data_IF_959372159447
#
_entry.id   IF_959372159447
#
_cell.length_a   1.000
_cell.length_b   1.000
_cell.length_c   1.000
_cell.angle_alpha   90.00
_cell.angle_beta   90.00
_cell.angle_gamma   90.00
#
_symmetry.space_group_name_H-M   'P 1'
#
loop_
_entity.id
_entity.type
_entity.pdbx_description
1 polymer ?
#
# COMPACT_ATOMS: atom_id res chain seq x y z
N UNK A 1 6.41 26.49 -2.11
CA UNK A 1 5.63 26.01 -1.57
C UNK A 1 6.73 24.64 -2.01
N UNK A 2 6.59 23.13 -1.69
CA UNK A 2 7.65 22.20 -1.90
C UNK A 2 6.64 21.55 -2.91
N UNK A 3 7.29 21.26 -4.09
CA UNK A 3 6.85 20.25 -4.85
C UNK A 3 6.50 19.11 -4.33
N UNK A 4 5.25 18.54 -3.99
CA UNK A 4 5.07 16.85 -3.46
C UNK A 4 5.09 16.26 -4.57
N UNK A 5 6.28 15.68 -4.86
CA UNK A 5 6.43 14.75 -5.62
C UNK A 5 6.19 13.54 -5.92
N UNK A 6 4.77 12.76 -5.97
CA UNK A 6 3.99 11.83 -5.39
C UNK A 6 4.34 11.02 -6.63
N UNK A 7 5.60 10.44 -6.63
CA UNK A 7 6.06 9.40 -7.81
C UNK A 7 6.54 8.60 -6.99
N UNK A 8 5.54 6.92 -7.62
CA UNK A 8 6.30 6.14 -7.29
C UNK A 8 7.74 5.76 -7.69
N UNK A 9 8.48 5.41 -6.43
CA UNK A 9 10.16 5.00 -7.18
C UNK A 9 10.40 4.09 -8.06
N UNK A 10 9.97 3.11 -8.62
CA UNK A 10 9.90 2.04 -9.28
C UNK A 10 8.62 2.30 -10.39
N UNK A 11 8.29 3.10 -11.25
CA UNK A 11 7.48 2.78 -11.98
C UNK A 11 7.01 1.07 -12.78
N UNK A 12 7.93 0.57 -12.73
CA UNK A 12 7.18 -0.88 -12.94
C UNK A 12 6.33 -1.69 -11.72
N UNK A 13 6.24 -0.98 -10.90
CA UNK A 13 5.69 -1.47 -9.90
C UNK A 13 4.53 -0.51 -9.71
N UNK A 14 3.95 -0.06 -10.41
CA UNK A 14 2.28 0.79 -10.38
C UNK A 14 1.48 0.06 -10.24
N UNK A 15 1.24 -0.99 -11.42
CA UNK A 15 0.64 -2.12 -11.20
C UNK A 15 0.31 -2.77 -10.32
N UNK A 16 1.22 -3.29 -9.62
CA UNK A 16 1.34 -4.39 -8.25
C UNK A 16 1.11 -3.68 -7.11
N UNK A 17 1.79 -2.15 -7.16
CA UNK A 17 0.78 -1.48 -6.36
C UNK A 17 -0.58 -0.95 -5.73
N UNK A 18 -1.05 -0.86 -6.80
CA UNK A 18 -2.26 -0.58 -6.95
C UNK A 18 -3.67 -1.52 -7.05
N UNK A 19 -3.00 -3.08 -7.21
CA UNK A 19 -3.29 -4.44 -6.80
C UNK A 19 -3.42 -4.09 -5.17
N UNK A 20 -2.24 -4.05 -5.02
CA UNK A 20 -1.98 -4.01 -3.84
C UNK A 20 -2.65 -3.26 -2.60
N UNK A 21 -3.03 -1.91 -3.08
CA UNK A 21 -4.33 -1.10 -2.60
C UNK A 21 -5.39 -1.60 -2.45
N UNK A 22 -5.92 -2.61 -3.29
CA UNK A 22 -7.08 -3.08 -3.38
C UNK A 22 -7.42 -4.51 -2.29
N UNK A 23 -6.37 -5.20 -2.39
CA UNK A 23 -6.33 -5.98 -1.51
C UNK A 23 -6.27 -5.73 -0.18
N UNK A 24 -5.15 -4.44 -0.06
CA UNK A 24 -5.34 -4.27 1.57
C UNK A 24 -6.88 -3.60 1.78
N UNK A 25 -7.23 -2.41 1.35
CA UNK A 25 -8.62 -2.32 1.27
C UNK A 25 -9.64 -3.39 1.80
N UNK A 26 -9.62 -4.43 1.00
CA UNK A 26 -10.03 -5.34 1.22
C UNK A 26 -10.43 -6.45 2.53
N UNK A 27 -8.76 -6.72 3.12
CA UNK A 27 -8.53 -6.93 4.17
C UNK A 27 -9.11 -6.06 4.88
N UNK A 28 -9.23 -4.83 4.98
CA UNK A 28 -9.71 -3.63 6.05
C UNK A 28 -10.88 -3.72 6.50
N UNK A 29 -11.69 -4.45 5.22
CA UNK A 29 -13.34 -4.67 5.37
C UNK A 29 -14.22 -2.88 4.83
N UNK A 30 -12.94 -2.13 4.09
CA UNK A 30 -13.39 -0.81 3.09
C UNK A 30 -13.52 -0.96 1.52
N UNK A 31 -13.59 -2.02 0.99
CA UNK A 31 -13.77 -2.67 -0.25
C UNK A 31 -15.22 -2.05 -0.98
N UNK A 32 -15.76 -2.58 0.09
CA UNK A 32 -17.66 -2.25 -0.69
C UNK A 32 -17.71 -0.81 -0.69
N UNK A 33 -17.37 -0.22 0.45
CA UNK A 33 -17.44 1.31 0.80
C UNK A 33 -16.74 2.16 -0.09
N UNK A 34 -15.42 1.85 -0.85
CA UNK A 34 -14.98 2.32 -2.05
C UNK A 34 -15.13 1.98 -3.29
N UNK A 35 -16.17 0.95 -3.19
CA UNK A 35 -16.44 0.31 -4.47
C UNK A 35 -18.28 1.17 -4.68
N UNK A 36 -18.73 1.71 -3.62
CA UNK A 36 -20.07 2.44 -3.52
C UNK A 36 -20.07 3.61 -3.81
N UNK A 37 -18.61 4.32 -3.44
CA UNK A 37 -18.66 5.53 -2.68
C UNK A 37 -17.33 6.05 -3.88
N UNK A 38 -16.81 5.66 -4.53
CA UNK A 38 -15.23 5.89 -4.52
C UNK A 38 -14.55 6.31 -3.61
N UNK A 39 -12.44 6.52 -3.96
CA UNK A 39 -11.80 6.79 -3.03
C UNK A 39 -11.55 8.13 -2.59
N UNK A 40 -12.38 9.12 -3.23
CA UNK A 40 -12.34 10.59 -3.00
C UNK A 40 -13.34 10.73 -2.17
N UNK A 41 -14.74 9.80 -1.99
CA UNK A 41 -15.51 9.84 -1.21
C UNK A 41 -15.08 9.67 0.45
N UNK A 42 -14.35 8.53 0.29
CA UNK A 42 -13.63 8.24 1.92
C UNK A 42 -12.40 8.92 2.93
N UNK A 43 -13.13 8.55 4.02
CA UNK A 43 -12.25 9.54 5.53
C UNK A 43 -11.12 9.63 4.92
N UNK A 44 -10.17 10.91 4.98
CA UNK A 44 -8.83 10.88 5.57
C UNK A 44 -8.66 9.87 5.88
N UNK A 45 -9.20 8.99 7.63
CA UNK A 45 -8.83 8.19 8.29
C UNK A 45 -8.46 6.57 8.02
N UNK A 46 -9.60 6.80 6.95
CA UNK A 46 -9.92 5.37 6.37
C UNK A 46 -9.15 5.19 5.08
N UNK A 47 -8.81 6.26 3.95
CA UNK A 47 -7.02 6.46 3.74
C UNK A 47 -5.97 5.97 3.90
N UNK A 48 -5.97 6.76 4.71
CA UNK A 48 -4.62 6.52 5.86
C UNK A 48 -4.18 5.28 6.38
N UNK A 49 -5.97 4.90 6.97
CA UNK A 49 -5.97 3.22 7.57
C UNK A 49 -5.02 2.26 6.31
N UNK A 50 -5.87 2.48 5.22
CA UNK A 50 -5.04 1.86 4.08
C UNK A 50 -3.57 1.71 3.43
N UNK A 51 -3.04 3.01 2.81
CA UNK A 51 -1.99 3.65 2.99
C UNK A 51 -0.87 2.85 3.71
N UNK A 52 -1.08 2.89 5.53
CA UNK A 52 -0.47 2.54 6.65
C UNK A 52 -0.11 1.34 6.93
N UNK A 53 -1.04 0.64 6.12
CA UNK A 53 -1.42 -1.02 6.43
C UNK A 53 -0.28 -1.33 5.50
N UNK A 54 -0.69 -1.13 3.79
CA UNK A 54 0.69 -1.58 2.88
C UNK A 54 1.97 -1.02 3.34
N UNK A 55 2.26 0.13 4.00
CA UNK A 55 3.79 0.48 4.63
C UNK A 55 4.23 -0.79 5.16
N UNK A 56 3.21 -0.88 6.48
CA UNK A 56 3.73 -2.29 7.06
C UNK A 56 3.97 -3.89 6.72
N UNK A 57 3.12 -3.81 5.53
CA UNK A 57 3.02 -5.18 4.91
C UNK A 57 4.19 -5.09 4.18
N UNK A 58 4.65 -3.91 3.72
CA UNK A 58 5.87 -3.89 2.42
C UNK A 58 7.44 -4.04 3.45
N UNK A 59 6.92 -3.38 4.65
CA UNK A 59 8.25 -3.75 5.59
C UNK A 59 8.37 -4.81 6.18
N UNK A 60 7.49 -5.59 6.13
CA UNK A 60 7.66 -7.36 6.66
C UNK A 60 7.72 -8.14 5.48
N UNK A 61 7.59 -8.27 4.70
CA UNK A 61 7.71 -8.37 3.04
C UNK A 61 9.44 -8.44 2.82
N UNK A 62 9.81 -6.97 3.30
CA UNK A 62 11.02 -6.59 3.26
C UNK A 62 12.09 -7.10 4.43
N UNK A 63 12.05 -7.56 5.19
CA UNK A 63 12.17 -8.03 7.08
C UNK A 63 12.40 -9.06 6.61
N UNK A 64 11.41 -10.21 6.02
CA UNK A 64 11.77 -11.73 5.81
C UNK A 64 12.38 -11.97 4.66
N UNK A 65 12.21 -11.35 3.38
CA UNK A 65 13.44 -11.49 2.31
C UNK A 65 15.04 -11.08 2.91
N UNK A 66 14.78 -9.92 3.90
CA UNK A 66 16.75 -10.48 4.20
C UNK A 66 16.70 -11.28 5.16
N UNK A 67 16.14 -11.37 6.36
CA UNK A 67 15.93 -12.78 6.85
C UNK A 67 16.44 -14.27 5.94
N UNK A 68 15.43 -14.13 4.89
CA UNK A 68 15.91 -15.42 4.39
C UNK A 68 17.25 -15.33 3.12
N UNK A 69 18.04 -14.34 3.29
CA UNK A 69 19.07 -13.47 2.44
C UNK A 69 20.05 -13.55 3.33
N UNK A 70 20.06 -14.14 5.08
CA UNK A 70 21.36 -13.99 6.02
C UNK A 70 22.53 -14.77 5.31
N UNK A 71 23.14 -14.51 6.38
CA UNK A 71 24.93 -14.56 4.86
C UNK A 71 25.02 -15.42 4.79
N UNK A 72 25.43 -16.05 3.48
CA UNK A 72 25.43 -16.99 2.91
C UNK A 72 26.53 -18.05 3.30
N UNK A 73 26.39 -19.13 3.19
CA UNK A 73 27.35 -20.44 3.45
C UNK A 73 27.81 -19.79 2.20
#
# INVERSE_FOLDING_TARGET
MARRNNHILNPRAADSLDRFKYETADELGLINKIQRQGWENMTTREVGKIGGNMVRKMIQMAEDKMARRGPGK
#
